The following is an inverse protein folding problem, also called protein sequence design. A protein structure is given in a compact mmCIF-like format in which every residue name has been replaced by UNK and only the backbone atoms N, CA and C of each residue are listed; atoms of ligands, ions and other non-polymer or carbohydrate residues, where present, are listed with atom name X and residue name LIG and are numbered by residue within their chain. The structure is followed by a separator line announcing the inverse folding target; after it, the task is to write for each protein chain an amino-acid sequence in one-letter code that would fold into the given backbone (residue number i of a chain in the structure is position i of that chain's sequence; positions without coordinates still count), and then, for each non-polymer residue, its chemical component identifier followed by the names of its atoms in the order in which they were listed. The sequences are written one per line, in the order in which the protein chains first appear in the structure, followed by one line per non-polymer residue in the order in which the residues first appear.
data_IF_259350695383
#
_entry.id   IF_259350695383
#
_cell.length_a   1.000
_cell.length_b   1.000
_cell.length_c   1.000
_cell.angle_alpha   90.00
_cell.angle_beta   90.00
_cell.angle_gamma   90.00
#
_symmetry.space_group_name_H-M   'P 1'
#
loop_
_entity.id
_entity.type
_entity.pdbx_description
1 polymer ?
#
# COMPACT_ATOMS: atom_id res chain seq x y z
N UNK A 1 -4.98 10.49 -21.16
CA UNK A 1 -5.14 10.59 -19.59
C UNK A 1 -5.52 9.47 -19.13
N UNK A 2 -5.33 8.61 -17.95
CA UNK A 2 -6.11 7.63 -17.08
C UNK A 2 -7.00 8.68 -16.15
N UNK A 3 -8.14 7.78 -16.30
CA UNK A 3 -9.16 8.22 -15.29
C UNK A 3 -9.98 7.32 -14.28
N UNK A 4 -9.50 6.56 -14.36
CA UNK A 4 -10.10 5.35 -13.55
C UNK A 4 -9.03 4.27 -12.94
N UNK A 5 -9.17 4.24 -11.96
CA UNK A 5 -8.75 3.31 -10.66
C UNK A 5 -9.01 1.96 -9.84
N UNK A 6 -8.82 0.85 -10.54
CA UNK A 6 -9.39 -0.31 -10.33
C UNK A 6 -8.95 -0.88 -9.89
N UNK A 7 -9.50 -1.38 -8.56
CA UNK A 7 -8.95 -2.37 -7.86
C UNK A 7 -10.04 -3.69 -7.09
N UNK A 8 -9.47 -5.15 -6.69
CA UNK A 8 -10.72 -6.03 -7.04
C UNK A 8 -10.08 -6.78 -5.69
N UNK A 9 -11.57 -7.36 -4.56
CA UNK A 9 -11.57 -7.79 -3.38
C UNK A 9 -12.42 -9.04 -3.64
N UNK A 10 -12.65 -10.07 -2.77
CA UNK A 10 -13.46 -10.98 -2.60
C UNK A 10 -14.24 -10.53 -1.10
N UNK A 11 -15.42 -11.54 -0.71
CA UNK A 11 -15.97 -11.14 0.38
C UNK A 11 -15.43 -11.62 1.50
N UNK A 12 -14.19 -12.33 1.56
CA UNK A 12 -12.97 -12.66 2.35
C UNK A 12 -12.43 -12.07 2.75
N UNK A 13 -11.21 -11.22 1.87
CA UNK A 13 -10.37 -10.45 1.53
C UNK A 13 -10.84 -8.89 1.82
N UNK A 14 -11.97 -9.10 1.75
CA UNK A 14 -12.83 -7.76 2.04
C UNK A 14 -13.20 -7.60 3.70
N UNK A 15 -12.86 -8.27 4.36
CA UNK A 15 -13.26 -8.39 6.28
C UNK A 15 -11.69 -8.08 7.12
N UNK A 16 -11.85 -7.80 8.06
CA UNK A 16 -10.61 -7.76 8.92
C UNK A 16 -9.89 -6.54 8.80
N UNK A 17 -8.69 -6.88 8.33
CA UNK A 17 -7.13 -6.04 8.37
C UNK A 17 -7.45 -5.47 7.09
N UNK A 18 -8.12 -6.17 6.02
CA UNK A 18 -8.10 -5.66 4.57
C UNK A 18 -9.34 -4.28 4.16
N UNK A 19 -10.12 -4.45 5.43
CA UNK A 19 -11.02 -3.37 5.29
C UNK A 19 -10.42 -2.00 5.87
N UNK A 20 -9.68 -2.35 6.70
CA UNK A 20 -9.05 -0.97 6.67
C UNK A 20 -8.08 -0.18 5.96
N UNK A 21 -7.33 -1.29 5.04
CA UNK A 21 -6.61 -1.02 4.05
C UNK A 21 -6.69 -0.44 2.86
N UNK A 22 -7.90 -1.34 2.75
CA UNK A 22 -8.93 -0.99 1.42
C UNK A 22 -9.64 0.90 1.69
N UNK A 23 -10.32 1.02 3.02
CA UNK A 23 -10.30 2.40 3.42
C UNK A 23 -8.87 3.87 3.15
N UNK A 24 -8.50 2.98 3.60
CA UNK A 24 -6.96 4.02 3.44
C UNK A 24 -7.11 4.09 1.57
N UNK A 25 -6.70 3.34 1.16
CA UNK A 25 -6.97 3.56 -0.29
C UNK A 25 -7.69 4.67 -0.98
N UNK A 26 -8.62 3.82 -0.73
CA UNK A 26 -10.06 4.88 -1.13
C UNK A 26 -10.15 6.34 -0.93
N UNK A 27 -9.87 6.54 0.55
CA UNK A 27 -9.71 8.10 1.27
C UNK A 27 -8.22 8.97 0.53
N UNK A 28 -7.19 8.04 0.18
CA UNK A 28 -5.66 8.97 -0.01
C UNK A 28 -6.19 8.54 -1.98
N UNK A 29 -6.60 8.00 -2.30
CA UNK A 29 -6.96 8.22 -4.03
C UNK A 29 -7.94 9.60 -3.83
N UNK A 30 -9.05 9.98 -3.02
CA UNK A 30 -9.83 10.84 -3.69
C UNK A 30 -9.52 12.03 -3.02
N UNK A 31 -8.73 11.93 -1.64
CA UNK A 31 -7.65 13.15 -1.47
C UNK A 31 -6.27 13.88 -2.33
N UNK A 32 -5.63 12.57 -2.96
CA UNK A 32 -4.50 13.35 -3.64
C UNK A 32 -4.71 12.74 -5.18
N UNK A 33 -6.13 12.86 -6.12
CA UNK A 33 -5.74 12.23 -7.42
C UNK A 33 -6.88 12.68 -7.94
N UNK A 34 -7.40 12.57 -9.30
CA UNK A 34 -8.50 12.85 -9.84
C UNK A 34 -8.94 11.65 -10.04
N UNK A 35 -8.69 10.47 -10.01
CA UNK A 35 -9.20 9.48 -10.08
C UNK A 35 -10.36 8.68 -9.89
N UNK A 36 -11.34 8.48 -10.80
CA UNK A 36 -12.54 7.43 -10.21
C UNK A 36 -12.12 5.93 -9.80
N UNK A 37 -12.58 5.76 -8.38
CA UNK A 37 -12.23 4.58 -7.77
C UNK A 37 -13.44 3.51 -8.29
N UNK A 38 -12.69 2.14 -8.94
CA UNK A 38 -13.86 0.96 -9.24
C UNK A 38 -13.61 -0.15 -8.46
N UNK A 39 -14.43 -0.37 -7.80
CA UNK A 39 -14.16 -2.30 -7.29
C UNK A 39 -14.66 -3.20 -7.95
N UNK A 40 -14.09 -4.16 -8.21
CA UNK A 40 -14.88 -5.28 -8.93
C UNK A 40 -14.62 -6.32 -7.78
N UNK A 41 -15.84 -6.90 -7.70
CA UNK A 41 -16.22 -7.63 -6.15
C UNK A 41 -16.84 -8.80 -6.43
N UNK A 42 -16.55 -10.04 -5.65
CA UNK A 42 -17.36 -11.24 -5.56
C UNK A 42 -17.73 -11.90 -4.04
N UNK A 43 -18.81 -11.90 -3.71
CA UNK A 43 -19.15 -12.23 -2.58
C UNK A 43 -21.04 -11.82 -2.56
N UNK A 44 -21.36 -11.77 -1.12
CA UNK A 44 -22.27 -11.38 -0.55
C UNK A 44 -22.65 -9.92 0.07
N UNK A 45 -23.64 -9.84 0.15
CA UNK A 45 -23.85 -7.56 0.38
C UNK A 45 -22.67 -7.68 2.16
N UNK A 46 -22.05 -6.94 2.49
CA UNK A 46 -21.16 -6.89 3.36
C UNK A 46 -21.25 -4.91 3.47
N UNK A 47 -20.67 -4.46 5.19
CA UNK A 47 -20.77 -3.31 5.19
C UNK A 47 -20.04 -2.05 4.71
N UNK A 48 -18.74 -2.76 4.50
CA UNK A 48 -17.95 -2.10 3.47
C UNK A 48 -18.34 -1.71 1.73
N UNK A 49 -19.32 -2.23 1.52
CA UNK A 49 -19.79 -2.27 -0.11
C UNK A 49 -20.55 -0.52 0.39
N UNK A 50 -21.85 -0.19 0.98
CA UNK A 50 -22.01 0.50 1.50
C UNK A 50 -21.28 1.68 1.93
N UNK A 51 -20.47 1.18 2.45
CA UNK A 51 -19.09 2.66 2.70
C UNK A 51 -18.43 3.24 0.73
N UNK A 52 -18.52 1.97 0.59
CA UNK A 52 -16.82 2.41 -0.77
C UNK A 52 -18.71 3.08 -1.48
N UNK A 53 -19.51 2.78 -1.43
CA UNK A 53 -20.36 3.89 -2.56
C UNK A 53 -21.07 4.96 -1.83
N UNK A 54 -21.35 4.92 -0.73
CA UNK A 54 -20.97 6.41 -0.14
C UNK A 54 -19.70 7.55 -0.23
N UNK A 55 -18.49 6.62 -0.69
CA UNK A 55 -17.11 7.34 -1.08
C UNK A 55 -16.84 7.43 -2.36
N UNK A 56 -17.67 7.50 -3.08
CA UNK A 56 -17.81 7.41 -4.42
C UNK A 56 -17.40 6.29 -5.52
N UNK A 57 -17.09 5.48 -4.81
CA UNK A 57 -16.62 4.04 -5.59
C UNK A 57 -17.65 3.43 -6.44
N UNK A 58 -17.67 2.95 -7.42
CA UNK A 58 -18.60 2.12 -7.91
C UNK A 58 -18.21 0.69 -7.84
N UNK A 59 -19.08 -0.13 -7.34
CA UNK A 59 -18.98 -1.60 -7.18
C UNK A 59 -19.55 -2.05 -8.08
N UNK A 60 -18.98 -2.91 -8.99
CA UNK A 60 -19.01 -4.02 -9.83
C UNK A 60 -19.51 -5.43 -8.97
N UNK A 61 -20.02 -5.82 -9.43
CA UNK A 61 -20.20 -6.65 -8.93
C UNK A 61 -19.83 -8.27 -9.76
N UNK A 62 -18.57 -8.79 -9.93
CA UNK A 62 -18.01 -9.76 -10.53
C UNK A 62 -17.26 -11.12 -10.33
N UNK A 63 -17.95 -12.40 -10.84
CA UNK A 63 -17.04 -13.59 -10.56
C UNK A 63 -16.19 -14.03 -11.58
N UNK A 64 -15.31 -14.22 -11.40
CA UNK A 64 -13.88 -14.35 -11.95
C UNK A 64 -14.34 -15.53 -13.07
N UNK A 65 -13.82 -15.26 -14.40
CA UNK A 65 -13.76 -16.58 -15.67
C UNK A 65 -13.32 -17.74 -15.46
N UNK A 66 -12.36 -17.59 -14.78
CA UNK A 66 -11.47 -19.02 -14.03
C UNK A 66 -12.53 -19.71 -12.48
N UNK A 67 -13.42 -19.73 -12.33
CA UNK A 67 -13.79 -19.67 -10.78
C UNK A 67 -13.76 -20.84 -11.01
N UNK A 68 -14.25 -21.86 -11.84
CA UNK A 68 -14.20 -23.51 -11.42
C UNK A 68 -12.94 -24.16 -11.72
N UNK A 69 -11.94 -23.32 -12.21
CA UNK A 69 -10.46 -23.65 -12.69
C UNK A 69 -9.86 -23.61 -11.08
N UNK A 70 -10.54 -22.79 -10.69
CA UNK A 70 -10.02 -22.62 -8.99
C UNK A 70 -10.77 -23.63 -8.12
N UNK A 71 -11.64 -23.40 -8.45
CA UNK A 71 -12.76 -24.75 -7.26
C UNK A 71 -12.19 -25.88 -7.68
N UNK A 72 -11.94 -26.27 -8.85
CA UNK A 72 -11.45 -27.75 -9.18
C UNK A 72 -9.81 -28.08 -8.63
N UNK A 73 -9.13 -26.78 -8.58
CA UNK A 73 -7.62 -27.01 -8.37
C UNK A 73 -7.46 -27.62 -6.90
N UNK A 74 -6.29 -28.69 -6.88
CA UNK A 74 -6.33 -29.77 -5.82
C UNK A 74 -5.62 -29.20 -4.91
N UNK A 75 -5.92 -29.26 -3.16
CA UNK A 75 -5.39 -28.66 -1.67
C UNK A 75 -4.20 -29.10 -2.32
N UNK A 76 -3.01 -27.82 -1.62
CA UNK A 76 -1.79 -27.56 -1.80
C UNK A 76 -1.29 -26.61 -0.71
N UNK A 77 0.11 -26.87 -0.46
CA UNK A 77 0.30 -25.97 1.14
C UNK A 77 0.06 -24.59 0.24
N UNK A 78 -0.34 -23.93 1.37
CA UNK A 78 -0.53 -22.88 1.13
C UNK A 78 -1.11 -21.51 -0.37
N UNK A 79 -2.50 -23.17 -0.80
CA UNK A 79 -3.51 -22.64 -1.53
C UNK A 79 -4.79 -22.05 -0.74
N UNK A 80 -5.30 -21.42 -1.43
CA UNK A 80 -6.09 -20.50 -0.74
C UNK A 80 -7.33 -20.49 -1.58
N UNK A 81 -8.57 -21.18 -1.97
CA UNK A 81 -9.49 -21.30 -2.98
C UNK A 81 -10.17 -19.45 -2.66
N UNK A 82 -10.41 -19.00 -2.11
CA UNK A 82 -11.01 -17.63 -1.60
C UNK A 82 -10.02 -16.56 -2.11
N UNK A 83 -8.98 -16.75 -1.38
CA UNK A 83 -7.71 -15.84 -1.90
C UNK A 83 -7.27 -15.72 -3.55
N UNK A 84 -7.42 -16.75 -3.98
CA UNK A 84 -7.38 -16.83 -5.58
C UNK A 84 -8.31 -16.20 -6.12
N UNK A 85 -9.46 -16.28 -5.68
CA UNK A 85 -10.78 -15.94 -6.20
C UNK A 85 -10.94 -14.32 -6.35
N UNK A 86 -10.25 -13.82 -5.43
CA UNK A 86 -10.12 -12.08 -5.44
C UNK A 86 -8.95 -11.79 -6.09
N UNK A 87 -7.95 -12.59 -6.08
CA UNK A 87 -6.67 -12.11 -6.71
C UNK A 87 -6.74 -11.77 -7.74
N UNK A 88 -7.33 -12.84 -8.46
CA UNK A 88 -7.84 -13.60 -10.24
C UNK A 88 -8.57 -12.62 -10.87
N UNK A 89 -9.66 -11.81 -9.79
CA UNK A 89 -10.49 -10.86 -10.71
C UNK A 89 -9.79 -9.92 -11.69
N UNK A 90 -8.84 -9.15 -11.71
CA UNK A 90 -7.79 -8.11 -12.52
C UNK A 90 -7.83 -9.36 -13.96
N UNK A 91 -7.99 -10.74 -13.90
CA UNK A 91 -7.82 -10.90 -15.16
C UNK A 91 -8.83 -10.92 -16.19
N UNK A 92 -10.13 -10.12 -15.41
CA UNK A 92 -11.39 -9.90 -16.27
C UNK A 92 -11.38 -8.31 -16.42
N UNK A 93 -10.86 -7.83 -15.87
CA UNK A 93 -10.87 -6.23 -15.88
C UNK A 93 -11.22 -5.97 -17.39
N UNK A 94 -10.29 -6.36 -18.58
CA UNK A 94 -10.27 -5.57 -19.60
C UNK A 94 -11.93 -6.46 -20.46
N UNK A 95 -12.97 -7.38 -19.87
CA UNK A 95 -13.77 -7.62 -20.05
C UNK A 95 -15.10 -6.31 -19.32
N UNK A 96 -14.51 -5.96 -18.62
CA UNK A 96 -15.68 -4.80 -17.26
C UNK A 96 -15.47 -3.68 -17.88
N UNK A 97 -14.31 -3.10 -17.84
CA UNK A 97 -14.05 -1.60 -18.33
C UNK A 97 -14.10 -1.30 -19.86
N UNK A 98 -14.71 -0.84 -20.66
CA UNK A 98 -15.45 -0.64 -22.29
C UNK A 98 -15.17 1.19 -22.51
N UNK A 99 -15.15 1.64 -22.09
CA UNK A 99 -14.86 3.05 -22.33
C UNK A 99 -13.43 3.35 -22.29
N UNK A 100 -12.55 3.42 -20.98
CA UNK A 100 -10.98 4.04 -20.90
C UNK A 100 -10.52 2.93 -22.10
N UNK A 101 -9.31 3.69 -22.92
CA UNK A 101 -8.66 2.85 -23.40
C UNK A 101 -7.25 2.38 -22.18
N UNK A 102 -6.96 3.13 -21.31
CA UNK A 102 -5.93 2.62 -20.36
C UNK A 102 -6.63 2.98 -18.86
N UNK A 103 -6.23 2.12 -17.66
CA UNK A 103 -6.63 2.16 -16.64
C UNK A 103 -5.68 1.70 -15.76
N UNK A 104 -5.44 2.57 -14.31
CA UNK A 104 -4.57 2.17 -13.55
C UNK A 104 -5.52 1.07 -12.74
N UNK A 105 -5.11 -0.62 -12.86
CA UNK A 105 -5.12 -0.96 -11.66
C UNK A 105 -4.32 -1.35 -10.60
N UNK A 106 -4.51 -1.75 -8.96
CA UNK A 106 -3.77 -1.52 -8.16
C UNK A 106 -4.28 -2.83 -7.18
N UNK A 107 -3.35 -3.30 -6.04
CA UNK A 107 -3.43 -4.28 -5.09
C UNK A 107 -4.38 -3.13 -4.45
N UNK A 108 -5.08 -3.56 -3.17
CA UNK A 108 -6.24 -2.68 -2.21
C UNK A 108 -5.51 -2.55 -0.59
N UNK A 109 -4.27 -2.43 -0.99
CA UNK A 109 -3.44 -1.94 0.38
C UNK A 109 -2.28 -0.79 -0.26
N UNK A 110 -2.47 -0.08 -0.93
CA UNK A 110 -1.61 0.93 -1.55
C UNK A 110 -2.33 2.25 -1.09
N UNK A 111 -1.76 3.52 -1.21
CA UNK A 111 -1.43 4.72 -0.93
C UNK A 111 -1.46 5.29 -1.61
N UNK A 112 -2.45 6.08 -2.21
CA UNK A 112 -2.01 7.70 -3.08
C UNK A 112 -1.56 8.77 -2.44
N UNK A 113 -0.43 9.33 -3.27
CA UNK A 113 0.15 10.43 -2.38
C UNK A 113 0.01 11.55 -3.45
N UNK A 114 -0.06 11.59 -4.90
CA UNK A 114 0.16 12.37 -5.95
C UNK A 114 -0.95 12.17 -6.94
N UNK A 115 -1.48 12.70 -7.49
CA UNK A 115 -1.48 12.44 -8.85
C UNK A 115 -1.31 11.21 -9.96
N UNK A 116 -1.63 11.05 -10.81
CA UNK A 116 -0.81 10.24 -12.00
C UNK A 116 0.09 11.00 -12.70
N UNK A 117 0.10 11.92 -13.10
CA UNK A 117 0.74 13.15 -14.08
C UNK A 117 1.17 11.97 -15.17
N UNK A 118 2.32 11.91 -15.72
CA UNK A 118 2.37 11.11 -17.25
C UNK A 118 2.67 9.53 -16.38
N UNK A 119 2.01 9.08 -17.48
CA UNK A 119 2.30 7.28 -17.18
C UNK A 119 2.41 6.86 -18.86
N UNK A 120 3.20 5.41 -18.91
CA UNK A 120 3.69 4.69 -19.76
C UNK A 120 2.11 4.60 -20.16
N UNK A 121 2.50 4.15 -21.88
CA UNK A 121 1.17 3.83 -22.89
C UNK A 121 1.21 2.22 -23.47
N UNK A 122 1.20 1.37 -22.82
CA UNK A 122 2.34 -0.06 -22.94
C UNK A 122 1.28 -1.00 -24.00
N UNK A 123 1.80 -1.73 -24.83
CA UNK A 123 1.21 -2.70 -26.05
C UNK A 123 -0.43 -3.69 -24.97
N UNK A 124 0.24 -4.01 -23.83
CA UNK A 124 -0.71 -4.71 -22.59
C UNK A 124 -1.01 -4.34 -21.75
N UNK A 125 0.08 -4.22 -20.78
CA UNK A 125 0.56 -3.20 -19.33
C UNK A 125 1.66 -3.05 -19.10
N UNK A 126 1.56 -2.11 -17.97
CA UNK A 126 2.94 -1.88 -17.40
C UNK A 126 3.50 -1.96 -15.82
N UNK A 127 4.13 -2.96 -15.22
CA UNK A 127 4.61 -3.02 -13.88
C UNK A 127 5.51 -2.65 -13.70
N UNK A 128 5.94 -2.60 -11.78
CA UNK A 128 7.19 -2.72 -11.39
C UNK A 128 7.82 -4.01 -11.24
N UNK A 129 8.98 -3.99 -10.83
CA UNK A 129 9.69 -5.04 -10.12
C UNK A 129 9.27 -5.76 -8.86
N UNK A 130 8.90 -7.05 -8.76
CA UNK A 130 9.04 -7.30 -7.27
C UNK A 130 9.88 -7.35 -6.48
N UNK A 131 10.92 -7.96 -6.67
CA UNK A 131 12.32 -8.06 -5.60
C UNK A 131 12.83 -6.56 -5.41
N UNK A 132 13.58 -6.26 -6.17
CA UNK A 132 14.16 -5.15 -6.26
C UNK A 132 13.99 -3.75 -7.35
N UNK A 133 14.63 -2.95 -6.93
CA UNK A 133 14.13 -1.59 -7.86
C UNK A 133 14.89 -2.11 -9.52
N UNK A 134 15.59 -2.80 -9.46
CA UNK A 134 16.46 -3.34 -10.18
C UNK A 134 16.64 -4.66 -11.14
N UNK A 135 15.72 -5.03 -10.25
CA UNK A 135 15.37 -6.59 -10.71
C UNK A 135 13.74 -6.53 -11.37
N UNK A 136 14.12 -6.41 -12.47
CA UNK A 136 12.98 -7.00 -14.01
C UNK A 136 12.73 -8.19 -14.59
N UNK A 137 13.42 -9.24 -13.60
CA UNK A 137 13.30 -10.19 -14.26
C UNK A 137 11.91 -11.42 -14.01
N UNK A 138 10.92 -10.41 -12.82
CA UNK A 138 9.39 -10.73 -12.32
C UNK A 138 9.16 -10.13 -11.80
N UNK A 139 8.06 -9.31 -12.50
CA UNK A 139 6.78 -8.26 -12.08
C UNK A 139 6.04 -7.90 -11.16
N UNK A 140 5.70 -7.73 -10.37
CA UNK A 140 5.16 -7.18 -9.33
C UNK A 140 3.35 -6.73 -10.14
N UNK A 141 2.30 -7.56 -9.84
CA UNK A 141 0.82 -7.29 -10.74
C UNK A 141 0.09 -6.23 -9.71
N UNK A 142 0.75 -5.92 -8.29
CA UNK A 142 -0.12 -5.32 -7.20
C UNK A 142 -0.15 -3.50 -7.73
N UNK A 143 0.28 -3.19 -8.92
CA UNK A 143 0.34 -2.00 -9.12
C UNK A 143 0.44 -1.93 -10.98
N UNK A 144 -0.84 -1.72 -11.91
CA UNK A 144 -0.61 -1.40 -13.44
C UNK A 144 -1.19 -0.63 -14.40
N UNK A 145 -0.32 -0.40 -15.02
CA UNK A 145 -1.34 0.61 -16.10
C UNK A 145 -1.47 -1.04 -17.59
N UNK A 146 -3.06 -0.59 -17.17
CA UNK A 146 -3.75 -1.87 -18.55
C UNK A 146 -4.40 -1.18 -19.89
N UNK A 147 -3.91 -1.56 -20.68
CA UNK A 147 -3.99 -1.51 -22.15
C UNK A 147 -5.40 -2.40 -22.21
N UNK A 148 -6.43 -1.93 -22.17
CA UNK A 148 -7.56 -2.74 -22.17
C UNK A 148 -8.32 -3.14 -23.02
N UNK A 149 -8.39 -2.27 -24.69
CA UNK A 149 -8.62 -3.73 -25.89
C UNK A 149 -7.35 -4.55 -26.12
N UNK A 150 -6.18 -3.95 -26.11
CA UNK A 150 -5.08 -4.95 -26.02
C UNK A 150 -5.18 -6.33 -25.07
N UNK A 151 -5.69 -5.92 -23.67
CA UNK A 151 -5.80 -6.93 -22.81
C UNK A 151 -6.91 -7.97 -22.96
N UNK A 152 -8.08 -7.41 -23.37
CA UNK A 152 -8.89 -7.98 -24.10
C UNK A 152 -9.08 -8.83 -25.08
N UNK A 153 -8.47 -8.69 -26.06
CA UNK A 153 -7.72 -9.56 -27.10
C UNK A 153 -7.18 -10.92 -26.71
N UNK A 154 -6.30 -10.62 -26.02
CA UNK A 154 -5.77 -11.73 -25.19
C UNK A 154 -6.48 -12.63 -24.12
N UNK A 155 -7.42 -11.87 -23.66
CA UNK A 155 -8.22 -12.39 -22.42
C UNK A 155 -8.39 -13.91 -22.86
N UNK A 156 -9.04 -14.30 -23.73
CA UNK A 156 -9.83 -15.72 -24.05
C UNK A 156 -8.33 -16.74 -23.65
N UNK A 157 -7.29 -16.36 -24.28
CA UNK A 157 -5.96 -17.35 -24.32
C UNK A 157 -5.55 -17.39 -23.01
N UNK A 158 -5.43 -16.36 -22.74
CA UNK A 158 -4.82 -15.95 -20.82
C UNK A 158 -5.96 -16.31 -19.46
N UNK A 159 -6.47 -16.49 -19.88
CA UNK A 159 -7.54 -17.22 -18.82
C UNK A 159 -7.53 -18.64 -18.95
N UNK A 160 -7.99 -18.81 -20.01
CA UNK A 160 -7.44 -20.47 -20.75
C UNK A 160 -6.24 -21.04 -20.15
N UNK A 161 -5.22 -20.01 -19.95
CA UNK A 161 -3.85 -20.72 -19.52
C UNK A 161 -3.69 -20.61 -18.13
N UNK A 162 -3.87 -19.55 -17.59
CA UNK A 162 -3.80 -19.48 -15.93
C UNK A 162 -4.73 -20.31 -15.55
N UNK A 163 -6.20 -20.66 -15.95
CA UNK A 163 -7.04 -21.92 -15.60
C UNK A 163 -6.16 -23.27 -15.86
N UNK A 164 -5.49 -23.51 -16.89
CA UNK A 164 -5.09 -24.91 -16.86
C UNK A 164 -3.74 -24.99 -15.83
N UNK A 165 -3.39 -23.73 -16.21
CA UNK A 165 -1.66 -23.92 -15.09
C UNK A 165 -1.89 -23.22 -13.77
N UNK A 166 -2.90 -23.16 -12.90
CA UNK A 166 -2.78 -22.60 -11.28
C UNK A 166 -2.20 -24.06 -10.39
N UNK A 167 -2.24 -24.76 -10.53
CA UNK A 167 -2.09 -25.72 -9.74
C UNK A 167 -0.16 -25.83 -9.73
N UNK A 168 0.15 -26.40 -10.94
CA UNK A 168 1.35 -25.84 -11.53
C UNK A 168 1.76 -25.22 -10.86
N UNK A 169 1.83 -23.53 -11.57
CA UNK A 169 1.93 -22.52 -11.35
C UNK A 169 2.46 -22.02 -9.66
N UNK A 170 1.36 -22.45 -8.97
CA UNK A 170 1.62 -22.13 -7.47
C UNK A 170 2.29 -23.56 -6.64
N UNK A 171 2.50 -24.19 -7.25
CA UNK A 171 3.52 -25.66 -6.77
C UNK A 171 4.78 -25.23 -7.08
N UNK A 172 5.54 -24.06 -8.50
CA UNK A 172 6.72 -23.94 -9.05
C UNK A 172 7.21 -22.37 -8.57
N UNK A 173 6.00 -21.82 -8.09
CA UNK A 173 6.69 -20.57 -7.89
C UNK A 173 6.14 -19.70 -6.77
N UNK A 174 4.86 -20.45 -5.64
CA UNK A 174 4.47 -20.35 -4.42
C UNK A 174 3.20 -19.49 -4.76
N UNK A 175 2.39 -18.99 -3.40
CA UNK A 175 1.26 -18.44 -3.24
C UNK A 175 1.24 -16.89 -3.93
N UNK A 176 1.61 -16.22 -5.37
CA UNK A 176 1.21 -15.12 -6.11
C UNK A 176 0.04 -15.61 -7.41
N UNK A 177 -0.87 -16.63 -6.86
CA UNK A 177 -1.94 -17.00 -7.81
C UNK A 177 -1.50 -16.07 -9.27
N UNK A 178 -2.63 -14.81 -9.76
CA UNK A 178 -2.71 -14.54 -10.60
C UNK A 178 -1.33 -13.74 -11.36
N UNK A 179 -0.60 -13.16 -10.28
CA UNK A 179 0.77 -12.74 -10.62
C UNK A 179 1.59 -13.86 -11.39
N UNK A 180 2.19 -14.99 -11.03
CA UNK A 180 2.19 -16.55 -11.68
C UNK A 180 2.18 -16.38 -13.13
N UNK A 181 0.50 -15.88 -13.14
CA UNK A 181 0.10 -16.76 -14.65
C UNK A 181 0.30 -15.71 -15.53
N UNK A 182 0.32 -13.83 -15.22
CA UNK A 182 0.82 -12.63 -16.11
C UNK A 182 2.15 -12.88 -16.10
N UNK A 183 3.46 -12.98 -15.39
CA UNK A 183 4.92 -13.40 -15.30
C UNK A 183 4.86 -14.50 -16.24
N UNK A 184 4.41 -15.78 -16.41
CA UNK A 184 4.25 -16.97 -17.09
C UNK A 184 3.79 -16.71 -18.76
N UNK A 185 2.49 -16.09 -19.09
CA UNK A 185 1.52 -15.69 -20.20
C UNK A 185 2.70 -14.76 -20.89
N UNK A 186 2.76 -13.59 -20.30
CA UNK A 186 3.14 -12.65 -21.35
C UNK A 186 4.76 -12.14 -20.47
N UNK A 187 5.78 -13.38 -20.59
CA UNK A 187 6.55 -13.61 -20.49
C UNK A 187 7.49 -12.87 -21.65
N UNK A 188 8.16 -11.51 -21.28
CA UNK A 188 8.93 -10.17 -22.44
C UNK A 188 7.82 -9.38 -22.92
N UNK A 189 6.52 -9.70 -22.69
CA UNK A 189 5.56 -8.98 -23.43
C UNK A 189 4.86 -7.67 -22.79
N UNK A 190 5.57 -7.36 -21.35
CA UNK A 190 5.18 -6.30 -20.65
C UNK A 190 6.51 -5.11 -20.70
N UNK A 191 5.41 -3.87 -20.44
CA UNK A 191 6.58 -2.82 -20.43
C UNK A 191 7.05 -2.36 -18.68
N UNK A 192 7.65 -1.10 -18.94
CA UNK A 192 8.60 -0.96 -17.16
C UNK A 192 7.47 0.21 -16.85
N UNK A 193 6.75 -0.24 -15.64
CA UNK A 193 5.98 0.87 -15.10
C UNK A 193 7.02 1.73 -13.57
N UNK A 194 7.26 3.01 -14.11
CA UNK A 194 7.45 3.93 -13.01
C UNK A 194 7.74 3.69 -11.51
N UNK A 195 8.86 3.73 -10.97
CA UNK A 195 8.38 2.41 -9.46
C UNK A 195 7.62 3.12 -8.77
N UNK A 196 8.27 5.02 -9.12
CA UNK A 196 7.09 5.60 -7.86
C UNK A 196 5.21 5.81 -7.98
N UNK A 197 4.85 4.45 -9.22
CA UNK A 197 3.68 3.92 -9.24
C UNK A 197 3.37 2.38 -8.38
N UNK A 198 4.35 2.21 -7.69
CA UNK A 198 3.95 0.71 -7.20
C UNK A 198 5.87 0.50 -5.99
N UNK A 199 5.77 1.91 -4.90
CA UNK A 199 6.86 1.73 -4.39
C UNK A 199 6.41 0.83 -3.25
N UNK A 200 7.63 0.21 -3.18
CA UNK A 200 7.02 -1.02 -1.62
C UNK A 200 7.77 -0.15 -0.42
N UNK A 201 7.27 -0.57 0.74
CA UNK A 201 8.06 0.72 1.99
C UNK A 201 9.37 0.10 2.03
N UNK A 202 9.83 -1.02 1.57
CA UNK A 202 11.31 -1.20 2.38
C UNK A 202 12.36 -1.35 1.08
N UNK A 203 11.63 -0.53 0.33
CA UNK A 203 12.81 0.16 -0.92
C UNK A 203 13.33 1.63 -0.40
N UNK A 204 12.83 1.93 0.68
CA UNK A 204 13.31 3.62 1.01
C UNK A 204 12.06 4.39 0.97
N UNK A 205 12.76 5.45 2.15
CA UNK A 205 12.34 7.00 1.95
C UNK A 205 12.23 7.62 0.29
N UNK A 206 11.10 7.82 -0.10
CA UNK A 206 11.01 8.39 -1.42
C UNK A 206 9.82 9.61 -1.39
N UNK A 207 9.90 10.02 -2.80
CA UNK A 207 8.54 10.46 -2.92
C UNK A 207 7.36 10.35 -3.97
N UNK A 208 7.00 8.84 -3.88
CA UNK A 208 6.29 7.88 -4.77
C UNK A 208 4.72 8.85 -4.75
N UNK A 209 4.48 8.63 -6.21
CA UNK A 209 3.09 8.85 -6.57
C UNK A 209 2.01 7.77 -5.69
N UNK A 210 2.72 6.91 -5.57
CA UNK A 210 2.08 5.52 -5.05
C UNK A 210 2.54 4.67 -4.23
N UNK A 211 2.48 4.32 -2.98
CA UNK A 211 3.01 3.67 -1.93
C UNK A 211 2.15 2.01 -1.99
N UNK A 212 2.87 1.05 -2.43
CA UNK A 212 1.76 -0.45 -1.94
C UNK A 212 2.97 -1.24 -1.08
N UNK A 213 1.94 -1.55 0.20
CA UNK A 213 2.30 -2.27 1.21
C UNK A 213 2.25 -4.26 0.83
N UNK A 214 2.94 -4.44 0.21
CA UNK A 214 3.61 -5.42 -0.62
C UNK A 214 3.99 -6.32 0.81
N UNK A 215 3.31 -7.46 0.91
CA UNK A 215 4.29 -8.23 1.96
C UNK A 215 3.83 -7.68 3.42
N UNK A 216 4.81 -6.62 4.43
CA UNK A 216 4.04 -6.56 5.47
C UNK A 216 3.24 -5.68 5.44
N UNK A 217 2.19 -5.68 5.83
CA UNK A 217 0.71 -4.87 6.11
C UNK A 217 1.31 -3.97 7.07
N UNK A 218 0.48 -2.42 7.24
CA UNK A 218 0.55 -1.67 7.83
C UNK A 218 0.45 -2.00 9.68
N UNK A 219 -0.60 -3.45 9.93
CA UNK A 219 -0.70 -3.44 11.41
C UNK A 219 0.98 -4.48 11.67
N UNK A 220 1.20 -5.52 10.73
CA UNK A 220 2.09 -6.01 10.82
C UNK A 220 3.57 -5.50 11.08
N UNK A 221 3.75 -4.01 10.30
CA UNK A 221 4.73 -2.95 10.34
C UNK A 221 4.75 -3.17 12.03
N UNK A 222 3.72 -1.88 12.40
CA UNK A 222 3.30 -1.75 13.89
C UNK A 222 3.83 -2.89 14.72
N UNK A 223 3.02 -3.94 14.61
CA UNK A 223 3.34 -5.30 15.55
C UNK A 223 5.02 -5.01 15.78
N UNK A 224 5.68 -5.68 14.60
CA UNK A 224 7.19 -5.76 14.78
C UNK A 224 7.62 -4.53 15.14
N UNK A 225 7.90 -3.36 14.75
CA UNK A 225 8.37 -1.88 15.32
C UNK A 225 8.02 -2.29 17.01
N UNK A 226 7.24 -2.78 17.23
CA UNK A 226 6.57 -2.28 18.78
C UNK A 226 7.14 -4.28 19.24
N UNK A 227 7.86 -4.92 18.48
CA UNK A 227 8.65 -5.70 19.50
C UNK A 227 7.85 -7.29 19.19
N UNK A 228 6.99 -7.77 18.62
CA UNK A 228 6.42 -8.93 18.08
C UNK A 228 7.41 -9.93 17.85
N UNK A 229 7.26 -11.23 17.95
CA UNK A 229 8.17 -12.43 16.94
C UNK A 229 7.73 -13.46 16.89
N UNK A 230 6.17 -13.06 16.67
CA UNK A 230 5.12 -14.63 16.38
C UNK A 230 4.73 -14.21 14.57
N UNK A 231 5.26 -13.53 14.23
CA UNK A 231 4.86 -13.32 12.69
C UNK A 231 5.68 -14.11 11.71
N UNK A 232 5.37 -14.33 10.61
CA UNK A 232 6.12 -15.11 9.35
C UNK A 232 7.56 -14.19 9.41
N UNK A 233 9.10 -14.86 9.57
CA UNK A 233 10.38 -14.51 9.29
C UNK A 233 10.55 -13.33 7.99
N UNK A 234 9.81 -13.94 7.20
CA UNK A 234 10.00 -13.31 5.67
C UNK A 234 9.35 -11.71 5.97
N UNK A 235 8.44 -11.44 6.81
CA UNK A 235 7.72 -9.97 7.29
C UNK A 235 8.87 -9.45 8.39
N UNK A 236 9.44 -10.23 9.11
CA UNK A 236 10.55 -9.22 9.76
C UNK A 236 11.96 -8.82 8.73
N UNK A 237 11.94 -9.68 7.93
CA UNK A 237 13.24 -9.35 6.66
C UNK A 237 12.88 -8.65 6.21
N UNK A 238 11.78 -8.38 5.68
CA UNK A 238 11.25 -6.94 4.46
C UNK A 238 11.23 -5.61 5.75
N UNK A 239 10.28 -5.94 6.51
CA UNK A 239 10.62 -4.60 7.82
C UNK A 239 12.07 -4.27 8.20
N UNK A 240 13.18 -5.16 8.28
CA UNK A 240 14.38 -4.69 8.76
C UNK A 240 15.18 -4.42 7.39
N UNK A 241 15.00 -4.94 6.11
CA UNK A 241 15.59 -4.44 5.12
C UNK A 241 15.85 -2.88 5.32
N UNK A 242 14.76 -2.15 5.22
CA UNK A 242 14.60 -0.57 6.00
C UNK A 242 13.52 -0.33 6.59
N UNK A 243 14.10 -0.66 8.32
CA UNK A 243 13.10 0.08 9.42
C UNK A 243 12.50 1.09 9.51
N UNK A 244 13.87 2.04 8.76
CA UNK A 244 13.33 3.16 9.10
C UNK A 244 11.95 3.38 7.75
N UNK A 245 12.26 3.44 6.52
CA UNK A 245 11.03 3.48 5.59
C UNK A 245 10.01 2.37 6.08
N UNK A 246 9.88 1.69 6.54
CA UNK A 246 8.93 0.70 7.01
C UNK A 246 7.82 1.31 8.07
N UNK A 247 9.20 2.21 8.94
CA UNK A 247 8.13 3.52 9.89
C UNK A 247 7.58 4.49 9.12
N UNK A 248 8.41 4.96 8.38
CA UNK A 248 7.90 6.14 7.45
C UNK A 248 6.59 5.72 6.74
N UNK A 249 6.65 5.12 6.25
CA UNK A 249 5.34 4.42 5.46
C UNK A 249 3.69 4.22 6.17
N UNK A 250 4.35 3.69 7.66
CA UNK A 250 3.45 3.24 8.72
C UNK A 250 2.37 4.31 9.08
N UNK A 251 3.71 5.45 8.95
CA UNK A 251 2.98 6.65 9.71
C UNK A 251 2.16 7.50 8.78
N UNK A 252 2.41 7.45 7.22
CA UNK A 252 1.81 8.18 6.30
C UNK A 252 0.35 7.35 6.09
N UNK A 253 0.63 5.58 6.46
CA UNK A 253 -0.95 5.14 6.59
C UNK A 253 -1.89 4.97 7.31
N UNK A 254 -0.72 5.68 8.68
CA UNK A 254 -2.33 5.92 9.87
C UNK A 254 -2.92 7.39 9.37
N UNK A 255 -2.67 8.07 8.61
CA UNK A 255 -3.21 9.26 8.22
C UNK A 255 -4.42 9.03 7.33
N UNK A 256 -4.97 8.30 7.05
CA UNK A 256 -5.74 7.71 5.88
C UNK A 256 -6.74 6.31 6.42
N UNK A 257 -5.79 5.51 7.06
CA UNK A 257 -6.63 4.18 7.85
C UNK A 257 -7.11 4.26 9.10
N UNK A 258 -7.10 5.11 9.70
CA UNK A 258 -7.33 5.33 11.36
C UNK A 258 -7.94 6.44 11.70
N UNK A 259 -9.00 6.73 11.09
CA UNK A 259 -9.57 7.93 11.17
C UNK A 259 -10.98 7.76 11.93
N UNK A 260 -11.38 6.73 12.77
CA UNK A 260 -12.45 6.13 13.98
C UNK A 260 -12.29 6.67 15.32
N UNK A 261 -10.32 6.53 15.42
CA UNK A 261 -10.28 7.22 17.01
C UNK A 261 -9.18 8.47 16.56
N UNK A 262 -9.36 8.99 17.93
CA UNK A 262 -8.64 10.13 18.28
C UNK A 262 -7.21 10.10 18.18
N UNK A 263 -6.53 9.77 17.19
CA UNK A 263 -4.94 9.69 16.74
C UNK A 263 -4.45 10.83 16.58
N UNK A 264 -3.22 10.89 16.97
CA UNK A 264 -2.20 11.82 16.39
C UNK A 264 -1.75 10.67 15.08
N UNK A 265 -1.25 11.61 14.02
CA UNK A 265 -0.58 11.30 13.03
C UNK A 265 0.86 11.83 13.26
N UNK A 266 1.67 10.94 12.47
CA UNK A 266 2.90 11.50 13.00
C UNK A 266 4.18 10.75 12.10
N UNK A 267 5.27 11.65 11.82
CA UNK A 267 6.48 10.83 11.36
C UNK A 267 7.55 11.43 12.16
N UNK A 268 8.81 10.69 12.47
CA UNK A 268 10.20 11.52 13.00
C UNK A 268 10.97 11.77 11.69
N UNK A 269 11.45 12.42 11.07
CA UNK A 269 11.94 12.66 9.78
C UNK A 269 13.56 12.62 10.10
N UNK A 270 14.03 13.32 10.84
CA UNK A 270 15.78 13.26 11.13
C UNK A 270 15.90 12.90 13.08
N UNK A 271 16.77 12.36 13.43
CA UNK A 271 17.55 12.23 14.38
C UNK A 271 18.84 12.22 14.66
N UNK A 272 19.67 13.58 14.74
CA UNK A 272 21.45 13.99 14.50
C UNK A 272 21.71 13.73 15.81
N UNK A 273 22.78 13.46 15.96
CA UNK A 273 23.58 14.25 17.34
C UNK A 273 24.66 14.50 17.10
N UNK A 274 25.06 16.25 17.64
CA UNK A 274 26.09 16.39 17.66
C UNK A 274 26.60 17.44 18.59
N UNK A 275 27.53 17.34 18.99
CA UNK A 275 28.50 18.33 20.57
C UNK A 275 27.74 18.09 21.99
N UNK A 276 27.10 16.11 21.67
CA UNK A 276 26.71 16.27 23.23
C UNK A 276 24.65 16.70 23.02
N UNK A 277 24.14 16.66 22.23
CA UNK A 277 22.81 16.92 21.90
C UNK A 277 22.26 16.34 21.21
N UNK A 278 21.22 15.46 20.96
CA UNK A 278 20.41 14.89 20.18
C UNK A 278 18.72 15.68 19.55
N UNK A 279 19.38 16.38 18.33
CA UNK A 279 18.62 17.12 17.48
C UNK A 279 17.25 15.82 17.02
N UNK A 280 16.35 15.91 17.46
CA UNK A 280 15.08 15.61 16.49
C UNK A 280 14.10 16.44 15.60
N UNK A 281 13.63 15.66 14.28
CA UNK A 281 12.93 16.81 13.54
C UNK A 281 11.67 15.76 13.25
N UNK A 282 10.49 16.15 12.87
CA UNK A 282 9.55 15.28 12.41
C UNK A 282 7.93 16.03 11.96
N UNK A 283 6.71 15.59 12.06
CA UNK A 283 5.55 16.14 12.06
C UNK A 283 4.44 15.46 12.53
N UNK A 284 3.07 15.76 13.42
CA UNK A 284 2.85 15.47 13.77
C UNK A 284 1.41 16.24 13.46
N UNK A 285 0.14 15.81 13.44
CA UNK A 285 -1.47 16.24 13.15
C UNK A 285 -2.48 15.98 14.29
N UNK A 286 -3.60 16.28 14.95
CA UNK A 286 -4.42 15.01 14.74
C UNK A 286 -5.29 14.82 13.96
N UNK A 287 -6.68 13.99 13.99
CA UNK A 287 -7.05 13.34 13.27
C UNK A 287 -7.92 13.96 11.74
N UNK A 288 -7.79 15.28 12.38
CA UNK A 288 -8.09 16.46 11.13
C UNK A 288 -7.40 17.37 10.54
N UNK A 289 -6.19 16.71 10.67
CA UNK A 289 -4.76 17.57 10.32
C UNK A 289 -3.95 18.97 10.54
N UNK A 290 -5.21 19.14 12.21
CA UNK A 290 -4.11 20.32 12.51
C UNK A 290 -3.31 19.91 13.73
N UNK A 291 -2.81 21.14 13.77
CA UNK A 291 -1.42 21.08 14.49
C UNK A 291 -1.63 20.30 15.95
N UNK A 292 -0.94 19.39 16.38
CA UNK A 292 -0.97 18.69 17.86
C UNK A 292 -0.41 19.75 18.98
N UNK A 293 -1.38 19.95 19.74
CA UNK A 293 -0.73 21.33 20.47
C UNK A 293 0.17 20.81 21.66
N UNK A 294 0.80 19.81 21.82
CA UNK A 294 2.01 19.39 22.69
C UNK A 294 2.35 17.69 22.11
N UNK A 295 3.16 17.97 21.90
CA UNK A 295 4.36 16.57 21.77
C UNK A 295 4.92 16.03 22.76
N UNK A 296 5.16 14.70 23.38
CA UNK A 296 5.95 14.14 24.01
C UNK A 296 6.68 12.85 23.56
N UNK A 297 8.27 13.30 23.42
CA UNK A 297 8.99 12.47 22.57
C UNK A 297 9.46 11.62 24.18
N UNK A 298 8.99 10.10 24.24
CA UNK A 298 9.73 9.17 25.40
C UNK A 298 10.93 8.50 24.08
N UNK A 299 12.03 8.06 24.87
CA UNK A 299 12.96 7.23 24.37
C UNK A 299 13.04 5.77 25.11
N UNK A 300 12.53 4.61 24.83
CA UNK A 300 12.37 3.49 25.72
C UNK A 300 11.35 3.74 26.42
N UNK A 301 10.34 4.21 26.07
CA UNK A 301 9.17 4.40 26.99
C UNK A 301 9.28 5.42 27.76
N UNK A 302 10.47 6.17 27.98
CA UNK A 302 10.54 7.35 29.37
C UNK A 302 10.28 8.66 28.41
N UNK A 303 9.36 9.56 28.93
CA UNK A 303 9.06 10.67 28.04
C UNK A 303 10.61 11.22 28.47
N UNK A 304 11.25 12.37 27.38
CA UNK A 304 12.84 12.81 27.39
C UNK A 304 12.34 14.22 26.96
N UNK A 305 11.19 14.56 26.66
CA UNK A 305 10.94 16.05 26.23
C UNK A 305 9.60 15.78 25.43
N UNK A 306 9.34 17.66 25.50
CA UNK A 306 7.80 17.95 24.92
C UNK A 306 8.11 18.99 24.45
N UNK A 307 7.28 19.66 23.25
CA UNK A 307 7.06 21.03 22.35
C UNK A 307 6.14 21.00 21.65
N UNK A 308 6.04 22.02 21.23
CA UNK A 308 5.19 22.88 20.49
C UNK A 308 5.19 22.76 18.67
N UNK A 309 4.48 22.32 18.31
CA UNK A 309 5.00 22.17 16.32
C UNK A 309 4.74 23.73 16.16
N UNK A 310 5.61 24.38 15.23
CA UNK A 310 6.50 25.44 15.01
C UNK A 310 6.66 25.08 13.48
N UNK A 311 7.01 24.44 12.95
CA UNK A 311 7.54 24.20 11.45
C UNK A 311 6.50 23.86 10.58
N UNK A 312 6.94 24.80 9.67
CA UNK A 312 6.34 24.50 8.22
C UNK A 312 6.40 23.14 7.44
N UNK A 313 5.54 22.48 6.66
CA UNK A 313 5.91 21.22 6.43
C UNK A 313 4.82 20.90 5.10
N UNK A 314 5.07 21.88 4.38
CA UNK A 314 4.06 21.65 2.85
C UNK A 314 4.07 20.52 1.97
N UNK A 315 4.98 19.34 2.68
CA UNK A 315 5.06 18.15 1.77
C UNK A 315 4.04 17.24 2.45
N UNK A 316 4.57 17.61 3.52
CA UNK A 316 2.83 17.18 4.55
C UNK A 316 2.09 16.98 4.12
N UNK A 317 1.32 18.63 3.98
CA UNK A 317 0.21 18.97 3.63
C UNK A 317 -0.21 18.66 2.67
N UNK A 318 0.43 18.73 1.46
CA UNK A 318 0.40 18.01 0.01
C UNK A 318 -0.13 16.81 0.16
N UNK A 319 0.59 15.64 0.69
CA UNK A 319 0.67 14.54 1.09
C UNK A 319 -0.69 14.25 1.85
N UNK A 320 -1.81 15.42 2.10
CA UNK A 320 -3.07 14.87 2.92
C UNK A 320 -2.55 14.78 4.58
N UNK A 321 -1.63 14.18 4.52
CA UNK A 321 -1.16 14.11 6.03
C UNK A 321 -1.45 15.08 7.41
N UNK A 322 -1.64 16.28 6.58
CA UNK A 322 -1.54 17.21 7.67
C UNK A 322 -1.60 18.58 7.52
N UNK A 323 -1.94 19.69 8.12
CA UNK A 323 -1.89 21.56 7.29
C UNK A 323 -0.62 21.46 7.44
N UNK A 324 0.12 22.51 6.58
CA UNK A 324 1.68 22.90 6.60
C UNK A 324 2.28 23.34 7.78
N UNK A 325 0.98 23.51 8.91
CA UNK A 325 1.54 24.14 10.53
C UNK A 325 1.77 22.36 11.43
N UNK A 326 2.37 21.51 10.48
CA UNK A 326 2.42 20.46 11.30
C UNK A 326 4.00 19.63 11.80
N UNK A 327 5.06 21.00 11.27
CA UNK A 327 6.26 20.66 11.99
C UNK A 327 6.97 20.69 13.05
N UNK A 328 7.77 19.48 13.24
CA UNK A 328 8.66 19.65 15.04
C UNK A 328 9.98 19.95 14.64
N UNK A 329 10.68 20.76 15.51
CA UNK A 329 12.28 20.30 15.88
C UNK A 329 12.57 20.51 17.07
N UNK A 330 13.07 19.49 17.74
CA UNK A 330 13.03 19.36 19.36
C UNK A 330 14.90 19.23 19.33
N UNK A 331 15.42 19.74 20.86
CA UNK A 331 16.96 19.56 20.85
C UNK A 331 16.70 19.04 22.17
N UNK A 332 17.20 18.16 22.67
CA UNK A 332 18.03 16.90 24.04
C UNK A 332 19.27 17.46 24.42
N UNK A 333 19.25 17.57 25.50
CA UNK A 333 20.42 17.93 26.21
C UNK A 333 21.29 15.53 26.17
N UNK A 334 21.98 15.94 25.55
CA UNK A 334 22.59 14.35 26.13
C UNK A 334 22.41 13.68 24.79
N UNK A 335 23.23 12.39 24.54
CA UNK A 335 23.40 12.01 23.71
C UNK A 335 22.14 10.51 23.99
N UNK A 336 20.73 10.49 23.22
CA UNK A 336 19.78 9.89 23.67
C UNK A 336 19.70 8.55 22.85
N UNK A 337 20.24 7.51 23.47
CA UNK A 337 19.68 6.26 22.54
C UNK A 337 18.92 5.22 22.52
N UNK A 338 17.81 5.56 21.69
CA UNK A 338 16.38 5.09 21.78
C UNK A 338 16.07 5.18 20.51
N UNK A 339 15.20 3.89 20.24
CA UNK A 339 14.68 3.80 18.95
C UNK A 339 13.46 4.13 18.33
N UNK A 340 12.86 4.92 19.16
CA UNK A 340 11.64 5.57 19.30
C UNK A 340 11.72 7.20 19.68
N UNK A 341 10.64 8.03 18.88
CA UNK A 341 10.40 8.86 19.03
C UNK A 341 8.88 9.20 19.36
N UNK A 342 8.29 9.07 20.20
CA UNK A 342 6.55 9.30 20.22
C UNK A 342 6.63 10.79 19.99
N UNK A 343 5.50 11.12 18.85
CA UNK A 343 4.87 12.30 18.55
C UNK A 343 3.57 12.68 19.25
N UNK A 344 2.83 13.06 20.78
CA UNK A 344 1.28 13.17 20.76
C UNK A 344 1.30 11.91 21.89
N UNK A 345 -0.03 12.31 22.34
CA UNK A 345 0.01 11.62 24.31
C UNK A 345 -0.15 10.40 24.21
N UNK A 346 0.01 9.46 23.39
CA UNK A 346 0.07 8.22 23.75
C UNK A 346 0.42 7.37 22.41
N UNK A 347 1.32 7.91 21.10
CA UNK A 347 1.42 6.97 19.67
C UNK A 347 3.13 7.21 19.49
N UNK A 348 3.48 5.91 19.41
CA UNK A 348 5.01 5.50 19.35
C UNK A 348 5.18 6.00 17.90
N UNK A 349 5.77 6.73 17.48
CA UNK A 349 6.34 7.18 16.12
C UNK A 349 7.95 6.80 16.12
N UNK A 350 8.70 5.68 14.69
CA UNK A 350 9.76 5.62 14.43
C UNK A 350 10.76 6.43 13.90
N UNK A 351 12.14 6.27 14.67
CA UNK A 351 13.29 7.60 14.58
C UNK A 351 14.03 6.83 13.05
N UNK A 352 14.30 8.14 12.48
CA UNK A 352 15.20 7.73 11.34
C UNK A 352 16.63 7.77 12.07
N UNK A 353 17.74 6.93 11.43
CA UNK A 353 19.30 6.63 12.34
C UNK A 353 19.89 7.23 10.94
N UNK A 354 21.05 7.57 11.25
CA UNK A 354 21.50 8.53 9.85
C UNK A 354 22.68 7.08 9.17
#
# INVERSE_FOLDING_TARGET
MIRKWYFAVNECGARGIYDRLIRAAVRSCRANTGLQPVCLYDGGDIPLLDWLAAHGVTVIRHRVSIAEAIDRCPPMPNWDAAIARGACLRIDLPLIETEDEFVLYTDNDVLFLSDLGSTPEPEFFACAPEFAPDDWSYVNTGAMIVNVPAMRREHAAFAAFAAANLHRLHREKGPAYDQNAYNAFFAGRWSRLPLDLNWKPYWGIARPRIVHFHGPKPMHIDAILRGAHDLPPVLHELVEQDRMASAYWLGCWNAFGNVDAEIIKGFVDTVTREGGATRISGWAADQRGRPVARLRVHADGIEVGHRRIQVARDDVARAGAGTAACGFELVLEGEIDAPYVIAGTDTVLPRSTP
#
